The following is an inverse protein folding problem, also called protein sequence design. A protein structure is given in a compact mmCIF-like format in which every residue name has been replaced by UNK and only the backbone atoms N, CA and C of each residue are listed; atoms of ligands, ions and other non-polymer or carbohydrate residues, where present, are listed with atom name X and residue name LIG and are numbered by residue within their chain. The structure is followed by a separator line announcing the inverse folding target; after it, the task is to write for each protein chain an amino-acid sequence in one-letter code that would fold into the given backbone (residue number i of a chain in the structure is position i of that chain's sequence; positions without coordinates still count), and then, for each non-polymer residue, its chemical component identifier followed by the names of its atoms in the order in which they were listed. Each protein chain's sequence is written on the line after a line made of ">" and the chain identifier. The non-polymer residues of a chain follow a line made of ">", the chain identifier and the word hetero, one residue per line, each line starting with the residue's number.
data_IF_522511306313
#
_entry.id   IF_522511306313
#
_cell.length_a   1.000
_cell.length_b   1.000
_cell.length_c   1.000
_cell.angle_alpha   90.00
_cell.angle_beta   90.00
_cell.angle_gamma   90.00
#
_symmetry.space_group_name_H-M   'P 1'
#
loop_
_entity.id
_entity.type
_entity.pdbx_description
1 polymer ?
#
# COMPACT_ATOMS: atom_id res chain seq x y z
N UNK A 1 -27.05 5.28 52.03
CA UNK A 1 -27.15 5.71 50.60
C UNK A 1 -25.64 6.90 51.39
N UNK A 2 -24.23 6.05 51.07
CA UNK A 2 -23.33 7.17 50.94
C UNK A 2 -22.25 6.35 50.69
N UNK A 3 -22.19 6.37 49.01
CA UNK A 3 -20.83 5.72 48.43
C UNK A 3 -19.74 6.69 48.43
N UNK A 4 -18.34 5.88 48.77
CA UNK A 4 -17.36 6.57 48.75
C UNK A 4 -16.96 6.68 47.16
N UNK A 5 -16.35 8.22 47.14
CA UNK A 5 -16.12 8.83 45.50
C UNK A 5 -14.62 8.98 45.59
N UNK A 6 -13.68 7.76 45.29
CA UNK A 6 -12.27 7.50 44.86
C UNK A 6 -11.80 8.34 43.90
N UNK A 7 -11.34 9.35 44.18
CA UNK A 7 -11.05 10.50 42.83
C UNK A 7 -9.26 9.57 42.80
N UNK A 8 -9.83 9.17 41.37
CA UNK A 8 -8.99 8.52 40.33
C UNK A 8 -7.89 9.81 40.04
N UNK A 9 -6.92 10.19 40.67
CA UNK A 9 -5.70 10.99 39.89
C UNK A 9 -4.81 10.30 39.51
N UNK A 10 -4.97 10.81 38.13
CA UNK A 10 -4.51 10.39 36.95
C UNK A 10 -2.92 11.42 37.09
N UNK A 11 -1.93 11.01 37.69
CA UNK A 11 -0.42 11.80 37.24
C UNK A 11 -0.60 11.93 36.11
N UNK A 12 -0.21 13.00 35.67
CA UNK A 12 0.63 13.86 34.67
C UNK A 12 2.27 14.14 34.87
N UNK A 13 3.36 13.01 34.84
CA UNK A 13 4.32 12.92 34.95
C UNK A 13 5.21 14.53 34.47
N UNK A 14 5.30 15.28 34.84
CA UNK A 14 6.57 16.36 34.21
C UNK A 14 7.45 15.66 34.21
N UNK A 15 8.49 15.88 33.19
CA UNK A 15 9.49 15.36 33.39
C UNK A 15 10.07 16.70 32.53
N UNK A 16 10.98 17.71 32.88
CA UNK A 16 11.44 18.43 32.68
C UNK A 16 13.36 18.21 32.62
N UNK A 17 13.88 18.41 31.49
CA UNK A 17 15.53 18.49 31.38
C UNK A 17 16.19 17.45 30.76
N UNK A 18 15.97 16.70 29.65
CA UNK A 18 17.01 16.61 28.90
C UNK A 18 16.58 16.31 27.45
N UNK A 19 17.52 17.04 26.75
CA UNK A 19 16.44 17.50 25.29
C UNK A 19 15.94 16.05 25.05
N UNK A 20 14.53 16.27 24.57
CA UNK A 20 14.25 14.83 23.83
C UNK A 20 14.84 13.94 22.70
N UNK A 21 15.19 13.63 22.78
CA UNK A 21 16.38 12.58 22.35
C UNK A 21 15.33 12.29 20.99
N UNK A 22 15.60 12.98 19.47
CA UNK A 22 15.10 12.64 18.62
C UNK A 22 15.42 11.70 17.12
N UNK A 23 14.09 10.90 17.15
CA UNK A 23 14.50 9.42 16.18
C UNK A 23 14.73 10.42 14.61
N UNK A 24 15.95 9.57 14.01
CA UNK A 24 16.04 9.67 12.63
C UNK A 24 15.48 9.25 11.99
N UNK A 25 14.64 8.10 12.26
CA UNK A 25 13.70 7.26 11.39
C UNK A 25 12.13 7.74 11.73
N UNK A 26 11.07 7.95 10.86
CA UNK A 26 9.38 8.43 10.90
C UNK A 26 9.27 7.29 11.58
N UNK A 27 7.93 7.32 12.32
CA UNK A 27 6.95 6.24 12.92
C UNK A 27 5.93 7.22 13.80
N UNK A 28 4.49 6.57 13.67
CA UNK A 28 3.23 6.75 13.92
C UNK A 28 3.21 6.31 15.28
N UNK A 29 2.94 7.80 16.10
CA UNK A 29 2.57 7.52 17.82
C UNK A 29 1.09 6.65 18.03
N UNK A 30 0.42 6.64 16.82
CA UNK A 30 -0.63 6.45 17.13
C UNK A 30 -1.02 5.12 15.90
N UNK A 31 -1.55 3.87 16.39
CA UNK A 31 -1.78 2.74 15.27
C UNK A 31 -2.04 3.02 13.92
N UNK A 32 -2.59 1.87 13.18
CA UNK A 32 -3.13 2.04 12.16
C UNK A 32 -4.76 2.12 12.27
N UNK A 33 -4.94 1.66 13.61
CA UNK A 33 -6.54 1.73 13.67
C UNK A 33 -7.18 3.08 13.28
N UNK A 34 -6.36 3.68 14.48
CA UNK A 34 -6.60 5.23 14.76
C UNK A 34 -6.40 6.16 13.17
N UNK A 35 -5.26 5.51 12.61
CA UNK A 35 -5.49 6.12 11.20
C UNK A 35 -6.47 6.08 10.42
N UNK A 36 -6.94 4.53 10.55
CA UNK A 36 -7.72 4.19 9.23
C UNK A 36 -8.91 5.22 9.66
N UNK A 37 -9.65 5.47 11.34
CA UNK A 37 -10.96 6.08 11.71
C UNK A 37 -11.30 7.62 11.34
N UNK A 38 -9.63 8.06 10.98
CA UNK A 38 -9.45 9.40 10.65
C UNK A 38 -10.31 10.00 8.70
N UNK A 39 -9.38 8.60 7.95
CA UNK A 39 -10.11 8.05 6.67
C UNK A 39 -11.41 7.67 6.74
N UNK A 40 -11.97 6.80 7.55
CA UNK A 40 -13.49 6.79 7.12
C UNK A 40 -14.47 8.38 7.34
N UNK A 41 -13.67 9.22 8.73
CA UNK A 41 -14.33 10.22 8.85
C UNK A 41 -14.51 11.13 7.74
N UNK A 42 -13.46 11.11 6.87
CA UNK A 42 -13.01 11.83 5.71
C UNK A 42 -14.17 11.73 4.25
N UNK A 43 -14.09 9.98 4.25
CA UNK A 43 -15.02 9.43 3.47
C UNK A 43 -16.28 9.56 3.68
N UNK A 44 -16.96 8.98 5.00
CA UNK A 44 -18.48 9.26 5.32
C UNK A 44 -18.81 10.45 4.90
N UNK A 45 -18.13 11.79 5.37
CA UNK A 45 -18.88 13.28 5.21
C UNK A 45 -18.53 13.84 4.01
N UNK A 46 -17.12 13.68 3.09
CA UNK A 46 -17.05 14.33 2.08
C UNK A 46 -16.65 13.47 0.74
N UNK A 47 -16.31 12.04 1.13
CA UNK A 47 -15.78 11.45 0.09
C UNK A 47 -14.43 11.38 -0.86
N UNK A 48 -14.48 11.88 -1.95
CA UNK A 48 -13.56 12.08 -2.30
C UNK A 48 -12.89 13.48 -2.74
N UNK A 49 -14.04 14.35 -1.75
CA UNK A 49 -13.68 15.91 -1.45
C UNK A 49 -12.44 15.88 -0.05
N UNK A 50 -12.60 17.66 0.09
CA UNK A 50 -11.32 18.07 1.23
C UNK A 50 -12.38 18.60 2.29
N UNK A 51 -11.86 18.56 3.39
CA UNK A 51 -12.22 18.93 4.76
C UNK A 51 -11.29 19.78 5.62
N UNK A 52 -11.33 20.65 6.16
CA UNK A 52 -10.58 21.30 7.00
C UNK A 52 -10.40 21.01 8.60
N UNK A 53 -9.72 21.42 9.25
CA UNK A 53 -9.38 21.24 10.37
C UNK A 53 -10.82 21.26 11.58
N UNK A 54 -11.69 22.52 11.47
CA UNK A 54 -12.95 22.10 12.09
C UNK A 54 -13.94 20.92 11.63
N UNK A 55 -14.06 21.11 10.81
CA UNK A 55 -14.86 20.04 10.38
C UNK A 55 -14.33 18.53 10.86
N UNK A 56 -13.14 18.08 10.27
CA UNK A 56 -12.54 16.88 10.77
C UNK A 56 -12.60 16.78 12.30
N UNK A 57 -12.06 17.60 13.09
CA UNK A 57 -12.36 18.12 14.43
C UNK A 57 -13.38 17.02 14.83
N UNK A 58 -14.30 18.40 14.60
CA UNK A 58 -15.74 17.26 14.96
C UNK A 58 -16.53 16.40 14.87
N UNK A 59 -16.35 15.85 13.17
CA UNK A 59 -16.27 14.39 13.02
C UNK A 59 -15.75 13.24 14.09
N UNK A 60 -14.71 13.79 14.22
CA UNK A 60 -14.12 12.78 15.31
C UNK A 60 -14.13 13.42 16.78
N UNK A 61 -14.97 13.86 17.28
CA UNK A 61 -15.09 14.48 18.64
C UNK A 61 -14.18 14.98 19.29
N UNK A 62 -13.02 15.49 18.40
CA UNK A 62 -11.78 15.81 19.53
C UNK A 62 -11.93 17.30 19.54
N UNK A 63 -10.97 18.30 19.70
CA UNK A 63 -10.71 19.45 19.82
C UNK A 63 -9.26 19.98 18.68
N UNK A 64 -9.62 20.38 17.96
CA UNK A 64 -8.71 20.47 16.66
C UNK A 64 -7.70 21.40 17.27
N UNK A 65 -7.54 22.05 18.37
CA UNK A 65 -6.50 22.59 18.95
C UNK A 65 -5.75 21.22 19.99
N UNK A 66 -6.40 20.00 20.39
CA UNK A 66 -5.41 19.42 20.87
C UNK A 66 -4.39 18.67 20.52
N UNK A 67 -3.42 18.08 21.42
CA UNK A 67 -2.28 17.30 20.63
C UNK A 67 -2.48 16.20 20.23
N UNK A 68 -3.63 15.70 21.25
CA UNK A 68 -4.33 14.30 20.27
C UNK A 68 -4.53 14.11 18.90
N UNK A 69 -5.62 15.28 18.54
CA UNK A 69 -6.03 14.91 17.31
C UNK A 69 -4.45 15.41 16.00
N UNK A 70 -3.39 16.46 16.92
CA UNK A 70 -2.39 16.92 15.51
C UNK A 70 -1.52 15.47 15.23
N UNK A 71 -1.78 14.55 16.64
CA UNK A 71 -0.76 13.34 16.88
C UNK A 71 -1.49 12.29 15.50
N UNK A 72 -2.76 12.32 15.38
CA UNK A 72 -3.72 11.34 14.81
C UNK A 72 -3.78 12.03 13.49
N UNK A 73 -3.80 13.18 12.79
CA UNK A 73 -3.41 13.27 12.08
C UNK A 73 -2.00 13.24 11.11
N UNK A 74 -1.30 13.31 11.98
CA UNK A 74 0.61 13.30 12.01
C UNK A 74 0.60 11.62 11.20
N UNK A 75 -0.33 10.78 12.48
CA UNK A 75 0.03 9.06 11.88
C UNK A 75 -0.82 8.91 10.47
N UNK A 76 -2.08 9.56 10.22
CA UNK A 76 -2.98 9.09 9.30
C UNK A 76 -1.84 9.14 7.82
N UNK A 77 -1.17 10.56 8.31
CA UNK A 77 0.07 11.11 6.91
C UNK A 77 0.92 10.32 6.91
N UNK A 78 1.75 9.57 7.95
CA UNK A 78 2.76 8.58 7.81
C UNK A 78 2.32 7.12 7.40
N UNK A 79 1.29 6.97 7.63
CA UNK A 79 0.48 5.69 7.19
C UNK A 79 0.08 5.91 5.65
N UNK A 80 0.11 7.30 4.98
CA UNK A 80 -0.14 7.50 3.55
C UNK A 80 -1.48 7.52 3.02
N UNK A 81 -2.65 7.61 4.58
CA UNK A 81 -3.94 7.64 4.32
C UNK A 81 -4.41 9.30 3.66
N UNK A 82 -3.86 10.17 4.31
CA UNK A 82 -4.13 11.51 3.70
C UNK A 82 -3.08 12.20 3.56
N UNK A 83 -3.86 13.43 2.61
CA UNK A 83 -2.37 14.69 2.24
C UNK A 83 -3.34 15.59 3.39
N UNK A 84 -1.89 16.35 3.63
CA UNK A 84 -2.79 17.72 4.39
C UNK A 84 -2.28 18.86 3.13
N UNK A 85 -2.72 19.88 3.03
CA UNK A 85 -2.29 21.04 2.85
C UNK A 85 -2.98 22.16 3.50
N UNK A 86 -2.14 23.37 3.68
CA UNK A 86 -2.75 24.38 4.12
C UNK A 86 -3.98 24.22 5.33
N UNK A 87 -3.96 23.06 6.40
CA UNK A 87 -5.03 23.07 7.13
C UNK A 87 -6.31 22.21 6.51
N UNK A 88 -6.61 21.89 4.97
CA UNK A 88 -7.28 21.53 4.48
C UNK A 88 -6.84 19.74 4.60
N UNK A 89 -8.22 18.59 4.00
CA UNK A 89 -7.53 17.27 4.58
C UNK A 89 -8.07 16.88 3.53
N UNK A 90 -7.55 15.64 2.83
CA UNK A 90 -8.33 14.68 1.52
C UNK A 90 -7.66 13.44 1.82
N UNK A 91 -8.35 12.01 1.28
CA UNK A 91 -7.89 11.32 1.30
C UNK A 91 -7.23 11.03 -0.12
N UNK A 92 -6.00 10.21 0.30
CA UNK A 92 -4.88 9.40 -0.51
C UNK A 92 -5.22 8.20 -1.78
N UNK A 93 -5.24 7.93 -2.76
CA UNK A 93 -5.15 6.86 -3.46
C UNK A 93 -5.33 5.82 -2.73
N UNK A 94 -4.42 5.75 -1.83
CA UNK A 94 -4.25 4.95 -0.48
C UNK A 94 -5.85 4.90 0.30
N UNK A 95 -5.85 5.74 0.72
CA UNK A 95 -6.76 6.09 2.15
C UNK A 95 -8.11 5.67 1.07
N UNK A 96 -8.38 5.83 -0.37
CA UNK A 96 -9.70 5.27 -0.67
C UNK A 96 -9.68 4.03 -0.74
N UNK A 97 -8.75 3.47 -0.73
CA UNK A 97 -8.05 2.22 -0.87
C UNK A 97 -8.64 0.91 0.51
N UNK A 98 -7.84 1.74 1.23
CA UNK A 98 -8.49 1.39 2.53
C UNK A 98 -9.87 1.24 3.44
N UNK A 99 -10.51 2.39 2.64
CA UNK A 99 -11.87 2.54 3.73
C UNK A 99 -13.10 1.61 2.36
N UNK A 100 -12.90 1.19 0.95
CA UNK A 100 -13.07 0.40 0.09
C UNK A 100 -13.70 -1.09 0.54
N UNK A 101 -14.53 -1.86 0.72
CA UNK A 101 -14.66 -3.10 1.40
C UNK A 101 -13.47 -4.26 0.41
N UNK A 102 -13.30 -3.70 -1.03
CA UNK A 102 -13.06 -4.56 -2.10
C UNK A 102 -11.84 -4.32 -1.68
N UNK A 103 -11.19 -3.27 -1.30
CA UNK A 103 -9.51 -2.83 -1.32
C UNK A 103 -8.99 -3.25 0.17
N UNK A 104 -9.76 -2.95 0.90
CA UNK A 104 -9.30 -2.89 2.51
C UNK A 104 -8.24 -3.80 2.88
N UNK A 105 -7.88 -4.99 2.31
CA UNK A 105 -7.12 -5.83 2.70
C UNK A 105 -5.72 -5.47 2.11
N UNK A 106 -5.67 -5.18 0.76
CA UNK A 106 -4.42 -4.91 0.26
C UNK A 106 -4.13 -3.23 0.69
N UNK A 107 -4.99 -2.43 1.06
CA UNK A 107 -4.93 -1.07 1.58
C UNK A 107 -4.21 -1.16 3.14
N UNK A 108 -4.57 -1.77 3.80
CA UNK A 108 -3.82 -1.83 4.87
C UNK A 108 -2.77 -2.45 5.02
N UNK A 109 -2.07 -3.66 4.66
CA UNK A 109 -0.97 -3.97 3.85
C UNK A 109 -0.42 -3.35 3.57
N UNK A 110 -0.83 -2.54 2.08
CA UNK A 110 0.63 -1.00 1.97
C UNK A 110 0.21 -0.35 2.75
N UNK A 111 -0.52 0.32 3.49
CA UNK A 111 -0.70 1.85 4.50
C UNK A 111 0.79 0.88 5.39
N UNK A 112 0.43 0.17 5.94
CA UNK A 112 1.76 -0.09 6.94
C UNK A 112 3.28 -0.21 6.49
N UNK A 113 3.47 -0.48 5.59
CA UNK A 113 5.07 -0.76 4.48
C UNK A 113 5.11 0.75 4.32
N UNK A 114 3.86 1.96 4.11
CA UNK A 114 4.04 3.23 3.81
C UNK A 114 4.85 3.76 4.95
N UNK A 115 5.27 2.84 6.09
CA UNK A 115 5.55 3.88 7.72
C UNK A 115 7.17 3.42 7.52
N UNK A 116 8.29 4.30 7.17
CA UNK A 116 9.73 3.87 6.93
C UNK A 116 10.73 3.05 8.16
N UNK A 117 9.66 3.19 9.45
CA UNK A 117 10.37 1.98 10.59
C UNK A 117 9.82 0.91 10.29
N UNK A 118 8.45 0.43 9.73
CA UNK A 118 7.79 -0.61 9.77
C UNK A 118 8.36 -1.24 8.38
N UNK A 119 8.16 -0.93 7.21
CA UNK A 119 8.98 -1.19 6.02
C UNK A 119 10.54 -1.78 6.28
N UNK A 120 11.54 -0.76 7.15
CA UNK A 120 13.37 -1.16 7.51
C UNK A 120 12.72 -2.82 8.72
N UNK A 121 11.53 -3.01 8.97
CA UNK A 121 11.82 -3.73 10.24
C UNK A 121 11.29 -5.11 9.15
N UNK A 122 9.96 -4.84 8.32
CA UNK A 122 9.79 -5.76 7.57
C UNK A 122 10.85 -6.38 6.21
N UNK A 123 11.61 -5.45 6.13
CA UNK A 123 12.76 -6.03 4.77
C UNK A 123 13.67 -6.89 5.87
N UNK A 124 13.97 -6.50 7.31
CA UNK A 124 14.69 -7.07 8.20
C UNK A 124 14.40 -8.79 8.83
N UNK A 125 13.26 -8.92 8.77
CA UNK A 125 12.54 -10.14 8.74
C UNK A 125 11.77 -10.75 7.91
N UNK A 126 11.51 -10.09 6.41
CA UNK A 126 10.55 -11.18 5.85
C UNK A 126 11.18 -12.53 5.89
N UNK A 127 10.18 -13.66 5.70
CA UNK A 127 10.45 -14.91 5.46
C UNK A 127 11.25 -15.58 6.79
N UNK A 128 11.80 -14.95 7.74
CA UNK A 128 12.32 -14.89 8.82
C UNK A 128 11.48 -15.26 10.40
N UNK A 129 11.69 -15.64 11.29
CA UNK A 129 10.86 -15.59 12.72
C UNK A 129 11.11 -14.11 13.61
N UNK A 130 10.19 -12.89 13.91
CA UNK A 130 10.65 -11.84 14.56
C UNK A 130 11.20 -12.62 15.77
N UNK A 131 12.25 -11.35 16.42
CA UNK A 131 12.88 -12.12 17.54
C UNK A 131 11.99 -11.36 18.90
N UNK A 132 11.97 -11.94 19.75
CA UNK A 132 11.56 -11.56 21.36
C UNK A 132 11.49 -9.75 21.59
N UNK A 133 10.51 -9.41 22.33
CA UNK A 133 10.17 -7.87 22.95
C UNK A 133 11.59 -7.12 22.54
N UNK A 134 12.49 -7.46 23.75
CA UNK A 134 14.11 -7.38 24.07
C UNK A 134 14.64 -6.69 23.13
N UNK A 135 14.79 -8.04 21.93
CA UNK A 135 15.82 -7.86 20.98
C UNK A 135 15.64 -6.99 20.02
N UNK A 136 14.05 -6.84 19.73
CA UNK A 136 13.12 -6.24 18.27
C UNK A 136 13.51 -4.97 19.03
N UNK A 137 13.51 -4.35 20.27
CA UNK A 137 13.45 -2.84 20.70
C UNK A 137 14.86 -2.59 20.60
N UNK A 138 15.89 -3.61 20.60
CA UNK A 138 17.75 -3.28 20.52
C UNK A 138 17.69 -2.76 19.04
N UNK A 139 17.01 -3.72 18.03
CA UNK A 139 16.76 -3.33 16.61
C UNK A 139 16.49 -1.98 15.95
N UNK A 140 15.01 -2.10 16.38
CA UNK A 140 14.30 -0.51 16.49
C UNK A 140 14.98 0.51 16.99
N UNK A 141 16.12 0.68 17.99
CA UNK A 141 16.87 1.93 17.99
C UNK A 141 18.42 1.53 17.25
N UNK A 142 18.51 0.38 16.58
CA UNK A 142 19.33 0.32 15.72
C UNK A 142 19.25 1.23 14.32
N UNK A 143 17.73 1.05 13.85
CA UNK A 143 17.14 1.33 12.94
C UNK A 143 16.47 2.70 12.95
N UNK A 144 17.08 3.82 14.27
CA UNK A 144 17.32 5.03 14.32
C UNK A 144 16.16 5.55 15.10
N UNK A 145 15.58 4.54 15.92
CA UNK A 145 14.21 5.41 17.18
C UNK A 145 14.85 5.49 18.05
N UNK A 146 14.77 6.98 18.79
CA UNK A 146 15.87 7.06 20.33
C UNK A 146 15.09 6.17 21.35
N UNK A 147 16.03 5.93 22.00
CA UNK A 147 15.94 4.71 23.13
C UNK A 147 13.99 5.12 24.47
N UNK A 148 14.13 6.23 24.64
CA UNK A 148 12.92 6.26 25.17
C UNK A 148 11.67 6.27 24.58
N UNK A 149 11.99 6.09 23.22
CA UNK A 149 10.84 5.97 22.61
C UNK A 149 10.72 4.38 21.89
N UNK A 150 11.16 3.77 22.08
CA UNK A 150 11.62 2.54 21.71
C UNK A 150 10.26 1.45 22.12
N UNK A 151 9.95 1.25 23.37
CA UNK A 151 8.85 0.61 23.91
C UNK A 151 7.70 0.90 23.41
N UNK A 152 7.14 2.15 23.04
CA UNK A 152 5.97 2.67 22.22
C UNK A 152 5.96 2.15 20.85
N UNK A 153 7.07 2.47 20.25
CA UNK A 153 7.58 2.58 18.47
C UNK A 153 7.21 1.12 18.57
N UNK A 154 7.25 0.13 19.45
CA UNK A 154 7.06 -1.64 19.34
C UNK A 154 5.92 -1.73 19.56
N UNK A 155 5.16 -1.26 20.03
CA UNK A 155 3.61 -1.56 20.54
C UNK A 155 2.92 -1.34 19.62
N UNK A 156 3.24 -0.04 19.05
CA UNK A 156 2.20 0.65 18.11
C UNK A 156 2.85 -0.04 16.80
N UNK A 157 3.73 -0.34 16.29
CA UNK A 157 4.43 -1.51 14.99
C UNK A 157 3.97 -2.92 15.33
N UNK A 158 3.18 -3.53 16.09
CA UNK A 158 3.23 -4.84 16.37
C UNK A 158 1.33 -4.80 16.13
N UNK A 159 0.75 -3.55 16.52
CA UNK A 159 -0.66 -3.60 16.36
C UNK A 159 -1.17 -3.07 15.18
N UNK A 160 -0.16 -2.01 14.52
CA UNK A 160 -0.69 -1.74 13.53
C UNK A 160 -0.14 -3.42 12.60
N UNK A 161 0.69 -4.03 12.98
CA UNK A 161 0.96 -5.19 11.99
C UNK A 161 0.13 -6.00 12.16
N UNK A 162 -0.53 -6.33 13.30
CA UNK A 162 -2.01 -7.15 13.60
C UNK A 162 -3.16 -6.63 13.11
N UNK A 163 -3.36 -5.42 13.12
CA UNK A 163 -4.25 -4.88 12.25
C UNK A 163 -4.49 -4.60 10.52
N UNK A 164 -2.93 -4.56 10.04
CA UNK A 164 -2.31 -5.00 8.67
C UNK A 164 -2.52 -6.53 8.23
N UNK A 165 -2.82 -7.51 9.30
CA UNK A 165 -2.78 -8.83 9.03
C UNK A 165 -1.68 -9.50 8.61
N UNK A 166 -0.27 -8.72 9.31
CA UNK A 166 0.95 -9.58 8.71
C UNK A 166 0.95 -10.53 9.56
N UNK A 167 0.25 -10.71 10.65
CA UNK A 167 0.81 -12.00 11.77
C UNK A 167 -0.23 -13.11 11.89
N UNK A 168 -1.13 -13.15 10.86
CA UNK A 168 -1.92 -14.17 10.05
C UNK A 168 -1.53 -15.53 10.40
N UNK A 169 0.20 -16.02 10.20
CA UNK A 169 0.30 -16.85 10.45
C UNK A 169 1.81 -17.13 11.42
N UNK A 170 0.94 -16.27 12.95
CA UNK A 170 1.27 -16.27 14.00
C UNK A 170 2.00 -15.28 14.24
N UNK A 171 1.68 -14.87 15.43
CA UNK A 171 2.61 -13.35 16.44
C UNK A 171 4.23 -13.64 15.96
N UNK A 172 4.98 -14.53 15.88
CA UNK A 172 6.50 -14.55 15.57
C UNK A 172 7.10 -14.54 13.82
N UNK A 173 5.96 -14.57 13.65
CA UNK A 173 6.30 -14.05 11.62
C UNK A 173 5.74 -13.04 10.71
N UNK A 174 6.35 -12.04 10.59
CA UNK A 174 5.97 -11.03 10.11
C UNK A 174 6.00 -11.31 8.36
N UNK A 175 4.37 -11.53 7.76
CA UNK A 175 4.31 -12.12 6.31
C UNK A 175 3.24 -10.94 5.71
N UNK A 176 4.00 -10.76 5.05
CA UNK A 176 2.81 -9.92 3.67
C UNK A 176 1.43 -10.52 3.14
N UNK A 177 0.19 -9.79 3.97
CA UNK A 177 -0.90 -10.78 3.14
C UNK A 177 -0.89 -11.07 2.13
N UNK A 178 -1.66 -12.15 1.83
CA UNK A 178 -2.00 -12.22 0.21
C UNK A 178 -3.14 -11.25 -0.49
N UNK A 179 -2.44 -10.49 -0.97
CA UNK A 179 -3.23 -9.14 -1.84
C UNK A 179 -2.98 -9.11 -2.90
N UNK A 180 -3.90 -9.13 -3.96
CA UNK A 180 -3.68 -8.96 -5.42
C UNK A 180 -3.40 -7.18 -5.15
N UNK A 181 -2.20 -7.00 -5.88
CA UNK A 181 -1.44 -5.70 -5.69
C UNK A 181 -1.59 -5.15 -7.25
N UNK A 182 -3.06 -4.74 -7.23
CA UNK A 182 -2.85 -3.65 -8.59
C UNK A 182 -1.88 -2.01 -8.49
N UNK A 183 -1.46 -2.15 -9.29
CA UNK A 183 -0.26 -0.91 -9.22
C UNK A 183 -1.11 0.26 -9.46
N UNK A 184 -1.08 1.48 -9.13
CA UNK A 184 -1.87 2.51 -9.14
C UNK A 184 -1.21 3.37 -10.41
N UNK A 185 -2.03 3.18 -11.28
CA UNK A 185 -1.87 4.19 -12.62
C UNK A 185 -2.13 5.83 -11.87
N UNK A 186 -1.51 6.48 -12.68
CA UNK A 186 -1.61 7.74 -12.38
C UNK A 186 -2.68 8.59 -12.68
N UNK A 187 -3.42 9.56 -11.90
CA UNK A 187 -5.20 10.30 -11.99
C UNK A 187 -5.22 10.97 -13.30
N UNK A 188 -5.61 10.37 -13.95
CA UNK A 188 -6.08 11.67 -15.18
C UNK A 188 -7.55 12.33 -14.62
N UNK A 189 -7.36 13.45 -14.11
CA UNK A 189 -8.80 13.98 -14.22
C UNK A 189 -9.46 14.77 -14.97
N UNK A 190 -11.02 15.30 -14.72
CA UNK A 190 -11.72 16.27 -15.86
C UNK A 190 -11.85 16.21 -16.75
N UNK A 191 -13.40 16.30 -16.54
CA UNK A 191 -14.81 17.38 -17.01
C UNK A 191 -14.66 17.35 -18.56
N UNK A 192 -15.73 16.96 -19.13
CA UNK A 192 -16.32 17.96 -19.98
C UNK A 192 -18.18 17.31 -20.35
N UNK A 193 -19.16 17.88 -19.89
CA UNK A 193 -20.20 18.00 -20.28
C UNK A 193 -20.82 17.91 -21.83
N UNK A 194 -20.68 16.53 -22.16
CA UNK A 194 -21.45 16.18 -23.75
C UNK A 194 -22.95 16.36 -23.49
N UNK A 195 -22.94 17.82 -23.72
CA UNK A 195 -24.42 17.74 -25.11
C UNK A 195 -24.23 18.02 -26.55
N UNK A 196 -24.40 17.43 -27.13
CA UNK A 196 -24.27 17.27 -28.90
C UNK A 196 -24.56 15.65 -29.35
N UNK A 197 -26.12 15.78 -29.88
CA UNK A 197 -26.46 14.72 -30.71
C UNK A 197 -25.25 15.01 -32.13
N UNK A 198 -24.88 13.11 -32.29
CA UNK A 198 -25.29 12.97 -33.85
C UNK A 198 -25.11 11.17 -34.09
N UNK A 199 -26.19 10.71 -34.67
CA UNK A 199 -25.68 9.20 -35.12
C UNK A 199 -25.25 8.89 -35.99
N UNK A 200 -24.52 7.40 -35.68
CA UNK A 200 -23.29 7.05 -36.29
C UNK A 200 -23.31 5.73 -36.00
N UNK A 201 -24.04 4.54 -36.31
CA UNK A 201 -23.90 3.25 -36.20
C UNK A 201 -22.45 2.41 -35.92
N UNK A 202 -22.50 1.48 -35.20
CA UNK A 202 -21.80 0.11 -35.65
C UNK A 202 -20.61 0.29 -35.44
N UNK A 203 -19.52 -0.40 -34.59
CA UNK A 203 -18.49 -1.59 -35.24
C UNK A 203 -17.49 -1.52 -33.35
N UNK A 204 -17.95 -2.41 -33.15
CA UNK A 204 -16.92 -3.18 -31.72
C UNK A 204 -15.90 -4.22 -32.26
N UNK A 205 -14.71 -4.00 -31.04
CA UNK A 205 -13.50 -4.81 -30.78
C UNK A 205 -12.48 -4.47 -29.99
N UNK A 206 -12.52 -4.31 -28.38
CA UNK A 206 -12.47 -5.31 -28.19
C UNK A 206 -11.20 -5.88 -27.60
N UNK A 207 -10.10 -4.94 -27.07
CA UNK A 207 -8.45 -4.96 -26.92
C UNK A 207 -8.41 -5.37 -24.98
N UNK A 208 -9.09 -5.31 -24.26
CA UNK A 208 -8.94 -5.40 -22.79
C UNK A 208 -8.58 -6.96 -22.22
N UNK A 209 -8.44 -7.77 -23.22
CA UNK A 209 -8.21 -9.00 -22.73
C UNK A 209 -7.00 -9.69 -22.51
N UNK A 210 -5.81 -9.35 -23.20
CA UNK A 210 -4.53 -9.77 -23.14
C UNK A 210 -3.95 -9.04 -21.62
N UNK A 211 -4.06 -7.81 -21.41
CA UNK A 211 -3.42 -7.32 -20.11
C UNK A 211 -3.73 -8.00 -18.61
N UNK A 212 -5.28 -8.54 -19.17
CA UNK A 212 -5.76 -9.24 -17.88
C UNK A 212 -5.26 -10.78 -17.64
N UNK A 213 -4.49 -11.60 -18.80
CA UNK A 213 -3.85 -12.57 -18.75
C UNK A 213 -2.39 -12.39 -17.63
N UNK A 214 -1.97 -10.90 -16.88
CA UNK A 214 -0.73 -11.24 -16.16
C UNK A 214 0.43 -11.82 -17.32
N UNK A 215 0.13 -11.67 -18.16
CA UNK A 215 1.63 -12.25 -19.14
C UNK A 215 2.72 -10.68 -18.87
N UNK A 216 3.59 -11.17 -19.48
CA UNK A 216 5.13 -10.14 -19.32
C UNK A 216 4.48 -9.09 -20.60
N UNK A 217 4.39 -7.47 -20.13
CA UNK A 217 4.44 -6.84 -21.14
C UNK A 217 5.40 -6.93 -22.57
N UNK A 218 6.39 -7.70 -22.54
CA UNK A 218 7.04 -8.28 -23.70
C UNK A 218 6.27 -9.14 -24.51
N UNK A 219 5.73 -10.26 -23.74
CA UNK A 219 5.54 -10.71 -24.38
C UNK A 219 3.63 -10.64 -24.97
N UNK A 220 3.09 -10.12 -24.33
CA UNK A 220 1.92 -9.12 -24.76
C UNK A 220 2.47 -8.67 -25.57
N UNK A 221 2.92 -7.66 -26.43
CA UNK A 221 3.88 -6.95 -27.24
C UNK A 221 3.86 -7.69 -28.60
N UNK A 222 4.41 -9.09 -28.38
CA UNK A 222 4.96 -9.73 -29.37
C UNK A 222 3.58 -10.75 -30.05
N UNK A 223 2.48 -11.08 -28.79
CA UNK A 223 0.95 -11.84 -29.15
C UNK A 223 0.24 -10.42 -30.52
N UNK A 224 0.20 -9.39 -29.41
CA UNK A 224 -0.30 -8.18 -30.74
C UNK A 224 0.48 -7.78 -32.01
N UNK A 225 1.85 -8.46 -32.06
CA UNK A 225 2.35 -8.41 -33.58
C UNK A 225 1.79 -10.01 -34.47
N UNK A 226 0.75 -10.65 -33.67
CA UNK A 226 0.00 -12.09 -34.56
C UNK A 226 -0.82 -11.09 -35.57
N UNK A 227 -0.80 -11.51 -36.73
CA UNK A 227 -1.72 -11.04 -37.63
C UNK A 227 -2.85 -11.73 -37.73
N UNK A 228 -4.04 -10.81 -37.44
CA UNK A 228 -5.57 -11.34 -36.81
C UNK A 228 -5.84 -12.71 -37.99
N UNK A 229 -5.67 -12.39 -39.13
CA UNK A 229 -5.96 -13.79 -40.18
C UNK A 229 -5.36 -12.99 -41.11
N UNK A 230 -4.79 -14.22 -41.63
CA UNK A 230 -4.49 -13.39 -43.73
C UNK A 230 -2.87 -14.73 -44.09
N UNK A 231 -2.62 -14.23 -44.83
CA UNK A 231 -0.90 -15.06 -45.40
C UNK A 231 0.25 -14.57 -44.12
N UNK A 232 0.83 -15.20 -43.39
CA UNK A 232 2.06 -14.92 -42.21
C UNK A 232 3.30 -15.92 -43.03
N UNK A 233 4.29 -15.47 -44.15
CA UNK A 233 4.95 -15.80 -44.56
C UNK A 233 5.90 -16.99 -43.34
N UNK A 234 6.48 -17.71 -43.73
CA UNK A 234 7.23 -19.03 -43.10
C UNK A 234 8.43 -18.35 -42.46
N UNK A 235 9.26 -17.66 -43.29
CA UNK A 235 10.00 -16.83 -42.80
C UNK A 235 9.82 -15.44 -41.50
N UNK A 236 8.85 -15.03 -41.93
CA UNK A 236 8.35 -13.96 -41.11
C UNK A 236 7.65 -14.96 -39.60
N UNK A 237 7.15 -16.18 -39.63
CA UNK A 237 6.88 -17.09 -38.83
C UNK A 237 8.12 -17.71 -37.98
N UNK A 238 9.03 -18.22 -38.31
CA UNK A 238 10.20 -18.09 -38.31
C UNK A 238 11.24 -17.74 -36.95
N UNK A 239 10.89 -16.46 -37.51
CA UNK A 239 11.55 -15.19 -36.97
C UNK A 239 10.99 -14.37 -35.61
N UNK A 240 9.57 -14.64 -35.98
CA UNK A 240 8.38 -14.21 -34.54
C UNK A 240 8.73 -15.52 -33.54
N UNK A 241 8.57 -16.85 -33.63
CA UNK A 241 8.66 -17.83 -32.47
C UNK A 241 9.99 -17.86 -32.34
N UNK A 242 11.09 -17.69 -32.63
CA UNK A 242 12.61 -17.22 -32.30
C UNK A 242 12.93 -16.22 -30.92
N UNK A 243 11.85 -15.09 -31.34
CA UNK A 243 12.11 -13.96 -30.40
C UNK A 243 11.43 -14.44 -29.30
N UNK A 244 10.09 -14.91 -29.43
CA UNK A 244 9.07 -15.28 -28.66
C UNK A 244 10.15 -16.27 -27.94
N UNK A 245 10.46 -17.73 -28.14
CA UNK A 245 11.32 -18.12 -27.48
C UNK A 245 12.19 -17.49 -26.50
N UNK A 246 12.97 -16.72 -27.01
CA UNK A 246 13.70 -16.45 -26.19
C UNK A 246 13.81 -15.30 -24.88
N UNK A 247 12.43 -14.41 -24.97
CA UNK A 247 11.72 -13.55 -24.24
C UNK A 247 10.98 -14.79 -23.50
N UNK A 248 10.70 -15.77 -24.11
CA UNK A 248 9.93 -16.82 -22.65
C UNK A 248 11.10 -17.52 -21.85
N UNK A 249 12.47 -17.56 -22.43
CA UNK A 249 13.64 -18.08 -21.67
C UNK A 249 13.76 -17.06 -20.51
N UNK A 250 14.04 -15.48 -21.33
CA UNK A 250 14.50 -14.95 -20.65
C UNK A 250 13.72 -14.42 -18.75
N UNK A 251 12.47 -14.79 -19.14
CA UNK A 251 11.64 -14.33 -18.33
C UNK A 251 11.39 -15.71 -17.25
N UNK A 252 11.08 -16.84 -17.09
CA UNK A 252 10.79 -18.08 -16.38
C UNK A 252 12.37 -18.79 -16.59
N UNK A 253 13.22 -18.72 -16.99
CA UNK A 253 14.14 -19.66 -16.87
C UNK A 253 15.52 -19.28 -15.89
N UNK A 254 15.42 -19.76 -14.56
CA UNK A 254 16.42 -19.27 -13.97
C UNK A 254 17.86 -19.38 -14.05
N UNK A 255 19.02 -19.03 -13.18
CA UNK A 255 20.19 -19.12 -13.27
C UNK A 255 20.56 -20.24 -13.58
N UNK A 256 20.01 -21.51 -12.66
CA UNK A 256 20.09 -22.26 -12.50
C UNK A 256 20.60 -23.78 -13.36
N UNK A 257 19.27 -23.57 -14.27
CA UNK A 257 19.05 -24.58 -15.38
C UNK A 257 18.00 -23.31 -16.89
N UNK A 258 19.00 -22.90 -17.63
CA UNK A 258 18.70 -22.43 -19.18
C UNK A 258 18.05 -23.37 -20.16
N UNK A 259 17.31 -23.58 -20.50
CA UNK A 259 16.67 -24.02 -21.14
C UNK A 259 17.03 -23.66 -22.94
N UNK A 260 17.62 -24.36 -23.80
CA UNK A 260 18.26 -23.84 -24.94
C UNK A 260 16.93 -24.28 -25.77
N UNK A 261 16.02 -23.54 -26.39
CA UNK A 261 15.09 -24.17 -27.44
C UNK A 261 15.41 -23.90 -28.77
N UNK A 262 15.39 -24.40 -29.52
CA UNK A 262 15.51 -24.56 -31.35
C UNK A 262 14.24 -24.83 -32.03
N UNK A 263 14.33 -23.61 -33.26
CA UNK A 263 13.16 -23.55 -33.71
C UNK A 263 13.85 -24.06 -34.80
N UNK A 264 13.27 -24.67 -36.10
CA UNK A 264 13.42 -24.98 -37.33
C UNK A 264 12.07 -25.02 -38.37
N UNK A 265 12.30 -24.87 -39.66
CA UNK A 265 11.45 -24.80 -40.22
C UNK A 265 11.44 -26.53 -40.96
N UNK A 266 10.79 -27.55 -41.20
CA UNK A 266 10.71 -28.55 -41.70
C UNK A 266 10.31 -28.68 -42.79
N UNK A 267 11.15 -28.58 -43.88
CA UNK A 267 10.51 -28.72 -45.36
C UNK A 267 9.59 -29.89 -45.56
N UNK A 268 8.34 -29.67 -45.57
CA UNK A 268 6.93 -30.53 -46.20
C UNK A 268 8.02 -31.23 -47.74
N UNK A 269 7.63 -32.32 -47.37
CA UNK A 269 7.79 -33.04 -48.48
C UNK A 269 6.51 -33.81 -49.64
#
# INVERSE_FOLDING_TARGET
>A
MSGDNVTNVAEAVQDEGDGRQRSSIGFPYNNLGDAIEVAQAIHSNVGTGECDDSQLSAWLNVSPKSSGYRIQISAARMFGLIETTSGNHKLTTQGRAIVDPQQERTGRALAFLNVPLYKAIYDKYKGGVLPPAAALERDIVGLGVAEKQTGRARQVFERSAEQANFFEHGKNRLVMPAVALRDPSPDGGDDKNKNKNKNGDGGGGGDDDLDALGLDPLLIALLKKIPASGEWPAAQRLRWFRTFAMNVSQIYDTDSDPVEMKIELEAAN
#
